data_IF_479120904617
#
_entry.id   IF_479120904617
#
_cell.length_a   1.000
_cell.length_b   1.000
_cell.length_c   1.000
_cell.angle_alpha   90.00
_cell.angle_beta   90.00
_cell.angle_gamma   90.00
#
_symmetry.space_group_name_H-M   'P 1'
#
loop_
_entity.id
_entity.type
_entity.pdbx_description
1 polymer ?
#
# COMPACT_ATOMS: atom_id res chain seq x y z
N UNK A 1 -7.32 11.54 34.63
CA UNK A 1 -7.95 9.97 34.56
C UNK A 1 -8.67 10.14 32.49
N UNK A 2 -9.88 10.99 32.84
CA UNK A 2 -10.78 10.99 31.67
C UNK A 2 -9.94 11.56 30.63
N UNK A 3 -9.22 12.51 30.81
CA UNK A 3 -8.74 13.40 29.41
C UNK A 3 -7.68 11.90 28.75
N UNK A 4 -6.66 11.12 29.77
CA UNK A 4 -5.52 10.52 29.06
C UNK A 4 -6.29 8.95 28.65
N UNK A 5 -7.55 8.87 29.45
CA UNK A 5 -8.67 7.55 28.48
C UNK A 5 -8.93 8.06 27.41
N UNK A 6 -9.63 9.50 26.93
CA UNK A 6 -9.84 9.68 25.38
C UNK A 6 -8.59 9.75 24.78
N UNK A 7 -7.19 10.06 25.26
CA UNK A 7 -6.13 10.35 24.52
C UNK A 7 -5.25 9.45 23.79
N UNK A 8 -5.89 7.88 24.84
CA UNK A 8 -5.11 6.78 24.59
C UNK A 8 -6.28 6.15 23.92
N UNK A 9 -7.51 6.31 23.89
CA UNK A 9 -8.22 5.70 22.73
C UNK A 9 -8.27 6.11 21.54
N UNK A 10 -8.44 7.80 21.82
CA UNK A 10 -8.17 8.10 20.55
C UNK A 10 -6.86 7.45 19.71
N UNK A 11 -5.35 7.41 20.10
CA UNK A 11 -4.23 6.67 19.80
C UNK A 11 -4.48 5.53 19.14
N UNK A 12 -5.30 4.72 20.11
CA UNK A 12 -5.35 3.09 19.57
C UNK A 12 -6.51 3.08 18.17
N UNK A 13 -7.08 4.23 18.41
CA UNK A 13 -8.41 4.16 16.98
C UNK A 13 -7.53 4.13 15.87
N UNK A 14 -6.34 5.34 15.88
CA UNK A 14 -5.34 5.84 14.71
C UNK A 14 -4.86 4.92 14.19
N UNK A 15 -3.94 4.04 15.16
CA UNK A 15 -3.12 2.66 14.84
C UNK A 15 -3.87 2.23 13.73
N UNK A 16 -5.21 1.13 14.17
CA UNK A 16 -6.11 0.57 13.85
C UNK A 16 -6.58 1.17 12.54
N UNK A 17 -6.35 2.64 12.18
CA UNK A 17 -7.01 2.65 11.17
C UNK A 17 -5.52 2.28 10.03
N UNK A 18 -4.55 2.96 10.30
CA UNK A 18 -3.34 2.88 9.79
C UNK A 18 -2.89 1.19 9.46
N UNK A 19 -2.92 0.36 10.01
CA UNK A 19 -2.96 -0.99 10.21
C UNK A 19 -3.75 -1.35 9.59
N UNK A 20 -5.07 -1.05 8.96
CA UNK A 20 -5.84 -1.11 7.74
C UNK A 20 -5.53 -0.60 6.51
N UNK A 21 -5.25 0.23 6.51
CA UNK A 21 -4.86 1.52 5.19
C UNK A 21 -3.46 0.46 5.01
N UNK A 22 -2.56 0.08 5.77
CA UNK A 22 -1.29 -0.79 5.16
C UNK A 22 -1.60 -2.04 4.73
N UNK A 23 -2.80 -2.99 5.70
CA UNK A 23 -3.37 -4.19 5.11
C UNK A 23 -3.73 -4.01 3.28
N UNK A 24 -4.50 -2.85 3.03
CA UNK A 24 -5.07 -2.52 1.83
C UNK A 24 -4.05 -2.89 0.73
N UNK A 25 -3.18 -2.09 1.57
CA UNK A 25 -1.75 -0.87 0.38
C UNK A 25 -1.01 -2.56 -0.14
N UNK A 26 -0.95 -3.17 0.82
CA UNK A 26 -0.32 -4.54 0.97
C UNK A 26 -1.39 -5.68 0.21
N UNK A 27 -2.60 -5.37 0.17
CA UNK A 27 -3.46 -6.16 -0.98
C UNK A 27 -2.80 -5.80 -2.59
N UNK A 28 -3.01 -4.21 -2.39
CA UNK A 28 -3.18 -3.45 -3.87
C UNK A 28 -1.37 -4.33 -4.76
N UNK A 29 -0.55 -3.84 -3.91
CA UNK A 29 1.03 -4.21 -4.35
C UNK A 29 0.99 -5.75 -4.58
N UNK A 30 0.40 -6.77 -4.16
CA UNK A 30 0.16 -7.81 -4.55
C UNK A 30 -0.70 -8.12 -5.62
N UNK A 31 -1.70 -7.29 -6.08
CA UNK A 31 -2.50 -7.33 -7.54
C UNK A 31 -1.62 -6.64 -8.27
N UNK A 32 -1.17 -5.79 -8.30
CA UNK A 32 -0.20 -5.09 -9.16
C UNK A 32 1.17 -5.90 -9.51
N UNK A 33 1.82 -6.48 -8.51
CA UNK A 33 2.83 -7.69 -9.32
C UNK A 33 2.20 -8.96 -10.22
N UNK A 34 1.31 -9.38 -9.70
CA UNK A 34 0.17 -10.43 -10.18
C UNK A 34 -0.30 -9.59 -12.01
N UNK A 35 -0.13 -8.31 -11.73
CA UNK A 35 -0.79 -7.77 -13.37
C UNK A 35 0.79 -7.43 -13.87
N UNK A 36 2.00 -7.35 -13.18
CA UNK A 36 3.19 -7.38 -13.82
C UNK A 36 3.64 -8.55 -14.44
N UNK A 37 3.33 -9.84 -13.67
CA UNK A 37 3.76 -11.17 -13.83
C UNK A 37 3.01 -11.65 -15.17
N UNK A 38 1.75 -11.29 -15.48
CA UNK A 38 0.58 -11.53 -16.65
C UNK A 38 0.98 -10.84 -17.88
N UNK A 39 1.64 -9.33 -17.56
CA UNK A 39 2.44 -8.69 -18.60
C UNK A 39 3.50 -9.11 -19.48
N UNK A 40 4.24 -9.52 -18.28
CA UNK A 40 5.51 -10.20 -18.80
C UNK A 40 5.31 -12.00 -19.19
N UNK A 41 3.68 -12.18 -19.45
CA UNK A 41 3.57 -13.82 -20.03
C UNK A 41 2.94 -13.28 -21.22
N UNK A 42 2.87 -12.21 -21.55
CA UNK A 42 2.25 -11.99 -23.17
C UNK A 42 3.44 -11.46 -24.08
N UNK A 43 3.49 -12.17 -25.14
CA UNK A 43 4.80 -11.81 -26.33
C UNK A 43 4.51 -10.48 -26.38
N UNK A 44 5.33 -9.66 -26.54
CA UNK A 44 5.81 -8.33 -27.29
C UNK A 44 4.99 -7.96 -28.20
N UNK A 45 4.41 -7.00 -28.29
CA UNK A 45 3.14 -6.71 -29.25
C UNK A 45 1.88 -7.31 -29.34
N UNK A 46 1.96 -8.15 -28.31
CA UNK A 46 0.23 -8.38 -28.13
C UNK A 46 -0.33 -7.75 -27.34
N UNK A 47 -1.97 -7.73 -28.16
CA UNK A 47 -2.71 -6.63 -27.69
C UNK A 47 -2.97 -6.73 -26.13
N UNK A 48 -2.97 -7.54 -25.66
CA UNK A 48 -3.21 -7.55 -23.82
C UNK A 48 -2.37 -6.61 -23.07
N UNK A 49 -0.74 -7.40 -23.62
CA UNK A 49 0.45 -6.56 -22.80
C UNK A 49 0.39 -4.98 -23.18
N UNK A 50 0.03 -4.76 -24.50
CA UNK A 50 0.18 -3.30 -24.78
C UNK A 50 -0.89 -2.53 -23.88
N UNK A 51 -2.09 -3.36 -23.45
CA UNK A 51 -3.36 -2.65 -22.38
C UNK A 51 -2.75 -2.92 -20.92
N UNK A 52 -1.49 -3.89 -20.89
CA UNK A 52 -1.50 -3.75 -19.73
C UNK A 52 0.06 -2.85 -19.27
N UNK A 53 0.65 -2.42 -20.28
CA UNK A 53 1.86 -1.37 -20.30
C UNK A 53 1.27 -0.28 -19.97
N UNK A 54 -0.25 0.47 -20.77
CA UNK A 54 -0.68 1.20 -20.52
C UNK A 54 -1.16 1.60 -19.11
N UNK A 55 -1.48 0.54 -18.44
CA UNK A 55 -1.56 1.21 -16.60
C UNK A 55 -0.43 1.66 -16.14
N UNK A 56 1.09 1.38 -16.76
CA UNK A 56 1.84 2.09 -15.72
C UNK A 56 1.96 1.14 -14.86
N UNK A 57 1.95 -0.32 -14.40
CA UNK A 57 2.10 -1.23 -13.36
C UNK A 57 2.98 -0.80 -12.37
N UNK A 58 4.56 -0.70 -13.14
CA UNK A 58 5.88 -0.46 -12.55
C UNK A 58 5.51 1.08 -11.44
N UNK A 59 4.83 2.13 -12.44
CA UNK A 59 5.27 3.33 -11.88
C UNK A 59 3.95 2.79 -10.57
N UNK A 60 2.91 2.21 -10.94
CA UNK A 60 2.13 2.49 -9.56
C UNK A 60 2.75 1.34 -8.11
N UNK A 61 3.02 0.51 -8.49
CA UNK A 61 4.62 -0.37 -7.78
C UNK A 61 5.58 0.43 -6.93
N UNK A 62 5.73 1.07 -7.83
CA UNK A 62 6.51 2.04 -6.55
C UNK A 62 5.64 2.63 -5.89
N UNK A 63 4.82 3.87 -6.20
CA UNK A 63 4.23 4.47 -5.63
C UNK A 63 3.30 3.73 -4.16
N UNK A 64 2.88 2.60 -4.32
CA UNK A 64 2.63 1.80 -3.61
C UNK A 64 3.39 1.42 -2.47
N UNK A 65 5.01 1.10 -2.88
CA UNK A 65 5.49 0.64 -1.43
C UNK A 65 6.38 1.76 -1.17
N UNK A 66 6.22 3.06 -1.61
CA UNK A 66 6.36 3.77 -0.89
C UNK A 66 5.36 4.45 0.70
N UNK A 67 4.30 4.01 0.13
CA UNK A 67 2.89 4.22 1.18
C UNK A 67 2.82 3.27 1.62
N UNK A 68 3.20 2.11 1.29
CA UNK A 68 3.71 1.21 2.80
C UNK A 68 4.78 1.54 3.29
N UNK A 69 6.05 1.93 3.11
CA UNK A 69 7.04 2.03 3.73
C UNK A 69 6.45 3.54 4.84
N UNK A 70 5.67 4.47 4.24
CA UNK A 70 5.64 5.52 4.99
C UNK A 70 4.40 5.12 6.11
N UNK A 71 3.47 4.01 6.01
CA UNK A 71 2.60 3.58 6.68
C UNK A 71 3.62 3.21 7.50
N UNK A 72 4.52 2.10 7.01
CA UNK A 72 5.02 1.03 8.45
C UNK A 72 5.71 1.90 9.64
N UNK A 73 6.03 3.10 9.02
CA UNK A 73 7.63 3.85 9.63
C UNK A 73 6.58 4.33 10.85
N UNK A 74 5.49 4.97 10.27
CA UNK A 74 4.38 5.70 10.96
C UNK A 74 3.63 4.86 12.34
N UNK A 75 3.85 3.59 11.91
CA UNK A 75 3.28 2.33 12.84
C UNK A 75 4.40 1.94 13.58
N UNK A 76 5.35 1.99 13.56
CA UNK A 76 6.54 1.90 14.32
C UNK A 76 6.76 3.21 14.92
N UNK A 77 6.43 4.02 14.25
CA UNK A 77 6.85 5.38 15.21
C UNK A 77 5.74 6.01 15.81
N UNK A 78 4.74 5.63 16.15
CA UNK A 78 3.11 6.66 16.38
C UNK A 78 3.38 7.63 17.25
N UNK A 79 4.38 8.42 17.76
CA UNK A 79 4.61 9.61 18.71
C UNK A 79 5.71 10.53 17.92
N UNK A 80 6.13 10.16 16.75
CA UNK A 80 7.38 10.82 16.06
C UNK A 80 8.52 10.12 16.40
N UNK A 81 9.45 10.24 15.15
CA UNK A 81 11.09 9.72 15.69
C UNK A 81 11.64 10.19 16.21
#
# INVERSE_FOLDING_TARGET
MEREEAEFRAANKRIVTMAEELRKAELVRDRLEGLDRLMGSYPEGHDMRTRLEALHVDRALEGVNEDIRLLTDALQHPRGT
#
